data_IF_318653806679
#
_entry.id   IF_318653806679
#
_cell.length_a   1.000
_cell.length_b   1.000
_cell.length_c   1.000
_cell.angle_alpha   90.00
_cell.angle_beta   90.00
_cell.angle_gamma   90.00
#
_symmetry.space_group_name_H-M   'P 1'
#
loop_
_entity.id
_entity.type
_entity.pdbx_description
1 polymer ?
#
# COMPACT_ATOMS: atom_id res chain seq x y z
N UNK A 1 -13.70 -75.41 14.46
CA UNK A 1 -12.45 -75.90 15.64
C UNK A 1 -11.21 -75.76 15.07
N UNK A 2 -10.54 -74.80 15.88
CA UNK A 2 -8.66 -74.12 15.53
C UNK A 2 -8.46 -73.67 14.27
N UNK A 3 -8.43 -72.35 14.54
CA UNK A 3 -7.24 -71.11 13.80
C UNK A 3 -6.03 -71.46 13.51
N UNK A 4 -5.55 -71.20 12.40
CA UNK A 4 -4.36 -69.83 12.90
C UNK A 4 -3.49 -69.91 11.19
N UNK A 5 -2.99 -68.32 10.91
CA UNK A 5 -1.76 -68.07 10.47
C UNK A 5 -1.62 -67.77 9.29
N UNK A 6 -1.73 -67.00 8.80
CA UNK A 6 -0.85 -65.53 8.06
C UNK A 6 0.72 -66.29 7.20
N UNK A 7 0.80 -66.25 5.97
CA UNK A 7 2.31 -65.37 5.63
C UNK A 7 2.55 -65.03 4.36
N UNK A 8 2.88 -63.98 4.16
CA UNK A 8 3.45 -63.51 2.70
C UNK A 8 4.66 -64.26 0.94
N UNK A 9 3.81 -63.82 0.26
CA UNK A 9 4.52 -63.35 -0.88
C UNK A 9 5.58 -64.32 -1.71
N UNK A 10 5.65 -64.47 -2.77
CA UNK A 10 6.24 -64.40 -4.43
C UNK A 10 5.94 -64.95 -5.00
N UNK A 11 5.66 -64.43 -6.71
CA UNK A 11 6.39 -63.64 -7.93
C UNK A 11 6.65 -64.79 -8.63
N UNK A 12 6.74 -64.13 -9.50
CA UNK A 12 7.15 -65.26 -11.33
C UNK A 12 6.05 -65.53 -11.87
N UNK A 13 5.78 -65.70 -13.49
CA UNK A 13 6.32 -63.88 -14.21
C UNK A 13 5.91 -64.45 -16.11
N UNK A 14 5.21 -63.10 -16.59
CA UNK A 14 5.75 -62.68 -17.63
C UNK A 14 5.27 -63.46 -19.52
N UNK A 15 4.91 -62.35 -19.95
CA UNK A 15 5.19 -62.71 -21.04
C UNK A 15 3.65 -61.56 -21.97
N UNK A 16 3.85 -60.33 -22.59
CA UNK A 16 4.60 -59.91 -23.68
C UNK A 16 4.12 -59.35 -24.80
N UNK A 17 3.95 -58.14 -24.85
CA UNK A 17 4.91 -56.94 -26.39
C UNK A 17 3.87 -56.20 -26.06
N UNK A 18 4.78 -54.38 -25.75
CA UNK A 18 5.80 -53.61 -26.51
C UNK A 18 5.34 -53.40 -27.76
N UNK A 19 5.63 -52.03 -27.90
CA UNK A 19 5.95 -51.30 -29.65
C UNK A 19 5.93 -49.83 -28.58
N UNK A 20 6.47 -49.28 -28.00
CA UNK A 20 7.79 -48.11 -28.41
C UNK A 20 7.54 -47.18 -29.09
N UNK A 21 7.34 -46.11 -28.62
CA UNK A 21 7.75 -44.53 -28.62
C UNK A 21 7.87 -43.70 -30.02
N UNK A 22 7.58 -42.59 -30.01
CA UNK A 22 8.21 -41.40 -30.74
C UNK A 22 8.71 -40.28 -29.78
N UNK A 23 9.51 -39.80 -29.51
CA UNK A 23 9.62 -37.99 -29.09
C UNK A 23 9.45 -37.21 -30.41
N UNK A 24 8.82 -36.16 -30.16
CA UNK A 24 9.16 -34.51 -30.85
C UNK A 24 9.13 -33.72 -30.79
N UNK A 25 8.22 -32.75 -30.17
CA UNK A 25 8.43 -31.23 -30.73
C UNK A 25 7.06 -30.53 -31.67
N UNK A 26 6.43 -29.78 -30.90
CA UNK A 26 5.74 -28.68 -31.80
C UNK A 26 5.52 -27.85 -30.50
N UNK A 27 5.33 -26.16 -30.27
CA UNK A 27 6.04 -25.15 -30.99
C UNK A 27 4.94 -24.64 -30.57
N UNK A 28 4.79 -23.60 -30.17
CA UNK A 28 3.46 -22.53 -30.10
C UNK A 28 2.08 -22.91 -29.67
N UNK A 29 1.13 -22.00 -28.78
CA UNK A 29 1.68 -20.49 -28.79
C UNK A 29 1.23 -20.05 -26.99
N UNK A 30 1.92 -19.56 -27.09
CA UNK A 30 1.23 -18.59 -25.44
C UNK A 30 0.47 -17.78 -25.39
N UNK A 31 -1.46 -18.70 -25.59
CA UNK A 31 -2.37 -17.80 -25.31
C UNK A 31 -2.37 -17.69 -24.47
N UNK A 32 -2.61 -16.10 -23.63
CA UNK A 32 -3.51 -15.99 -22.22
C UNK A 32 -4.90 -16.46 -22.30
N UNK A 33 -4.89 -17.14 -21.16
CA UNK A 33 -6.18 -17.85 -21.27
C UNK A 33 -6.79 -16.74 -20.53
N UNK A 34 -8.21 -16.52 -21.81
CA UNK A 34 -9.20 -15.42 -21.71
C UNK A 34 -9.96 -15.94 -20.64
N UNK A 35 -10.27 -15.42 -19.19
CA UNK A 35 -10.86 -15.58 -18.18
C UNK A 35 -12.45 -15.50 -18.62
N UNK A 36 -13.06 -16.58 -18.58
CA UNK A 36 -14.85 -16.85 -18.60
C UNK A 36 -15.18 -15.80 -17.70
N UNK A 37 -16.15 -14.91 -18.19
CA UNK A 37 -16.79 -14.07 -17.54
C UNK A 37 -17.18 -14.56 -15.81
N UNK A 38 -17.29 -15.70 -15.88
CA UNK A 38 -18.08 -16.61 -14.57
C UNK A 38 -16.85 -16.41 -13.99
N UNK A 39 -15.88 -17.05 -14.11
CA UNK A 39 -13.80 -17.12 -13.53
C UNK A 39 -13.96 -15.89 -12.99
N UNK A 40 -13.74 -14.53 -14.02
CA UNK A 40 -13.51 -12.95 -13.70
C UNK A 40 -14.39 -12.46 -12.14
N UNK A 41 -15.41 -12.97 -12.55
CA UNK A 41 -16.89 -12.31 -11.21
C UNK A 41 -16.56 -13.22 -10.08
N UNK A 42 -16.17 -14.56 -10.34
CA UNK A 42 -15.73 -15.51 -8.80
C UNK A 42 -14.21 -14.86 -8.33
N UNK A 43 -13.71 -14.56 -9.09
CA UNK A 43 -12.02 -13.90 -8.64
C UNK A 43 -12.38 -12.20 -8.23
N UNK A 44 -13.31 -11.63 -8.91
CA UNK A 44 -13.22 -10.13 -8.35
C UNK A 44 -13.94 -10.41 -7.15
N UNK A 45 -15.22 -11.43 -6.80
CA UNK A 45 -15.91 -11.47 -5.17
C UNK A 45 -14.67 -12.29 -4.37
N UNK A 46 -13.85 -12.24 -4.09
CA UNK A 46 -12.94 -12.81 -3.74
C UNK A 46 -11.57 -11.57 -2.90
N UNK A 47 -11.67 -11.08 -4.33
CA UNK A 47 -10.44 -9.47 -3.57
C UNK A 47 -11.69 -8.78 -2.36
N UNK A 48 -13.30 -8.56 -2.49
CA UNK A 48 -14.31 -7.67 -1.70
C UNK A 48 -14.49 -8.63 -0.76
N UNK A 49 -13.82 -9.93 -0.14
CA UNK A 49 -14.22 -10.73 0.89
C UNK A 49 -13.05 -10.86 1.49
N UNK A 50 -13.61 -10.28 3.09
CA UNK A 50 -11.93 -10.39 4.05
C UNK A 50 -11.08 -11.51 4.21
N UNK A 51 -9.96 -11.61 4.21
CA UNK A 51 -8.93 -12.77 4.58
C UNK A 51 -8.01 -12.65 4.43
N UNK A 52 -7.24 -13.38 4.26
CA UNK A 52 -5.44 -12.99 4.47
C UNK A 52 -5.30 -13.08 2.68
N UNK A 53 -5.96 -14.52 1.85
CA UNK A 53 -5.73 -15.01 0.94
C UNK A 53 -6.46 -14.95 -0.06
N UNK A 54 -6.10 -13.60 -1.25
CA UNK A 54 -7.10 -12.96 -2.18
C UNK A 54 -7.06 -14.29 -3.20
N UNK A 55 -6.26 -15.20 -3.85
CA UNK A 55 -6.09 -16.24 -4.26
C UNK A 55 -5.27 -16.39 -5.52
N UNK A 56 -5.25 -17.04 -6.69
CA UNK A 56 -3.97 -17.62 -7.63
C UNK A 56 -5.01 -16.57 -8.92
N UNK A 57 -3.79 -15.66 -9.31
CA UNK A 57 -4.22 -15.18 -10.70
C UNK A 57 -2.33 -15.43 -11.96
N UNK A 58 -3.61 -15.21 -13.20
CA UNK A 58 -2.32 -15.26 -13.60
C UNK A 58 -1.98 -14.20 -14.09
N UNK A 59 -1.19 -13.53 -14.51
CA UNK A 59 0.06 -12.23 -14.79
C UNK A 59 -0.23 -11.69 -15.58
N UNK A 60 -0.82 -10.24 -16.23
CA UNK A 60 -1.21 -9.78 -17.25
C UNK A 60 -0.10 -9.72 -18.37
N UNK A 61 -0.74 -9.66 -19.63
CA UNK A 61 0.50 -8.86 -20.59
C UNK A 61 1.30 -7.89 -20.15
N UNK A 62 2.73 -7.71 -20.24
CA UNK A 62 3.15 -6.43 -19.80
C UNK A 62 2.89 -6.46 -18.00
N UNK A 63 2.70 -7.48 -17.14
CA UNK A 63 2.69 -7.45 -16.05
C UNK A 63 3.02 -6.53 -14.90
N UNK A 64 4.60 -6.43 -14.95
CA UNK A 64 5.43 -5.31 -14.51
C UNK A 64 4.80 -3.97 -14.98
N UNK A 65 4.12 -3.17 -14.43
CA UNK A 65 4.16 -1.15 -14.48
C UNK A 65 5.37 -0.46 -14.12
N UNK A 66 5.79 -0.79 -13.18
CA UNK A 66 7.19 -0.59 -12.03
C UNK A 66 7.30 -1.52 -11.06
N UNK A 67 8.36 -1.09 -10.23
CA UNK A 67 8.97 -1.87 -9.43
C UNK A 67 7.99 -2.08 -8.09
N UNK A 68 6.92 -1.57 -8.05
CA UNK A 68 6.14 -1.82 -6.59
C UNK A 68 4.84 -2.31 -7.41
N UNK A 69 4.95 -2.02 -8.57
CA UNK A 69 3.13 -2.17 -8.88
C UNK A 69 3.46 -3.04 -10.82
N UNK A 70 2.26 -4.57 -10.18
CA UNK A 70 2.17 -4.98 -11.25
C UNK A 70 0.73 -5.03 -11.36
N UNK A 71 0.17 -5.74 -12.86
CA UNK A 71 -1.21 -6.31 -12.89
C UNK A 71 -1.14 -7.97 -13.16
N UNK A 72 -2.17 -8.02 -12.77
CA UNK A 72 -2.85 -9.43 -12.92
C UNK A 72 -3.88 -9.59 -13.99
N UNK A 73 -4.02 -10.65 -14.58
CA UNK A 73 -5.31 -10.88 -15.42
C UNK A 73 -6.54 -10.64 -15.21
N UNK A 74 -7.60 -9.94 -15.39
CA UNK A 74 -8.76 -10.44 -14.30
C UNK A 74 -9.16 -8.82 -13.34
N UNK A 75 -8.44 -8.37 -13.38
CA UNK A 75 -8.02 -7.15 -12.80
C UNK A 75 -8.05 -5.66 -13.79
N UNK A 76 -9.00 -4.63 -13.08
CA UNK A 76 -9.07 -3.66 -13.85
C UNK A 76 -7.90 -2.39 -13.75
N UNK A 77 -7.51 -2.71 -12.29
CA UNK A 77 -6.37 -1.98 -11.78
C UNK A 77 -5.51 -2.51 -11.36
N UNK A 78 -4.09 -2.15 -11.48
CA UNK A 78 -3.35 -2.27 -10.85
C UNK A 78 -3.43 -2.98 -9.50
N UNK A 79 -2.40 -3.55 -8.94
CA UNK A 79 -2.44 -3.34 -7.47
C UNK A 79 -0.75 -2.99 -6.05
N UNK A 80 -1.62 -2.16 -5.47
CA UNK A 80 -0.45 -1.42 -4.33
C UNK A 80 0.20 -2.19 -3.50
N UNK A 81 1.76 -2.33 -3.94
CA UNK A 81 2.45 -3.74 -3.36
C UNK A 81 2.65 -2.93 -1.77
N UNK A 82 2.18 -4.11 -0.63
CA UNK A 82 2.27 -3.82 0.62
C UNK A 82 3.98 -3.66 1.22
N UNK A 83 4.12 -2.93 1.78
CA UNK A 83 5.67 -2.54 2.41
C UNK A 83 6.62 -2.01 1.48
N UNK A 84 6.35 -2.08 0.43
CA UNK A 84 7.40 -1.41 -0.95
C UNK A 84 6.76 -0.27 -1.41
N UNK A 85 8.44 0.64 -1.59
CA UNK A 85 8.42 1.78 -2.38
C UNK A 85 9.53 2.35 -3.10
N UNK A 86 9.50 1.48 -4.51
CA UNK A 86 10.76 1.88 -5.29
C UNK A 86 10.49 3.11 -5.68
N UNK A 87 11.84 3.13 -5.95
CA UNK A 87 12.13 4.59 -6.47
C UNK A 87 11.31 4.98 -7.74
N UNK A 88 10.87 6.09 -8.38
CA UNK A 88 9.99 6.31 -9.35
C UNK A 88 10.90 5.98 -10.98
N UNK A 89 10.47 5.42 -11.77
CA UNK A 89 11.11 5.82 -13.38
C UNK A 89 10.70 6.53 -14.10
N UNK A 90 11.82 6.99 -15.02
CA UNK A 90 11.50 7.68 -16.15
C UNK A 90 10.32 8.08 -17.02
N UNK A 91 8.87 8.48 -16.51
CA UNK A 91 7.87 8.45 -17.07
C UNK A 91 7.89 9.59 -18.86
N UNK A 92 8.76 10.58 -18.82
CA UNK A 92 8.75 11.77 -19.64
C UNK A 92 10.10 12.66 -20.10
N UNK A 93 10.24 13.16 -21.44
CA UNK A 93 11.17 13.72 -21.78
C UNK A 93 11.93 14.93 -21.01
N UNK A 94 10.91 15.65 -20.46
CA UNK A 94 11.35 16.77 -19.51
C UNK A 94 12.02 16.51 -18.25
N UNK A 95 11.41 15.31 -17.63
CA UNK A 95 12.80 14.65 -16.68
C UNK A 95 13.87 14.49 -17.39
N UNK A 96 13.97 13.70 -18.06
CA UNK A 96 15.17 13.16 -18.79
C UNK A 96 16.00 14.15 -19.07
N UNK A 97 15.53 15.18 -19.46
CA UNK A 97 16.96 16.16 -20.10
C UNK A 97 17.18 17.20 -18.78
N UNK A 98 16.12 17.43 -17.61
CA UNK A 98 16.64 17.65 -16.15
C UNK A 98 17.54 16.96 -15.79
N UNK A 99 17.50 15.19 -15.60
CA UNK A 99 18.86 14.33 -15.23
C UNK A 99 19.97 15.03 -15.85
N UNK A 100 19.96 14.97 -17.52
CA UNK A 100 20.77 15.45 -17.73
C UNK A 100 21.72 16.65 -17.47
N UNK A 101 20.92 17.46 -16.36
CA UNK A 101 21.85 18.82 -16.29
C UNK A 101 22.77 18.21 -15.15
N UNK A 102 22.66 17.13 -14.82
CA UNK A 102 23.71 16.73 -13.48
C UNK A 102 23.21 16.34 -12.25
N UNK A 103 23.41 14.80 -11.67
CA UNK A 103 22.65 14.59 -10.78
C UNK A 103 21.80 15.65 -9.52
N UNK A 104 22.82 16.48 -9.15
CA UNK A 104 22.64 16.76 -7.97
C UNK A 104 22.02 18.24 -8.37
N UNK A 105 21.73 18.79 -9.59
CA UNK A 105 21.29 20.10 -9.99
C UNK A 105 19.25 19.53 -10.50
N UNK A 106 19.54 17.94 -10.84
CA UNK A 106 18.19 17.37 -10.76
C UNK A 106 17.32 17.45 -9.74
N UNK A 107 18.39 16.88 -8.29
CA UNK A 107 17.54 16.16 -7.21
C UNK A 107 17.43 17.72 -6.55
N UNK A 108 18.30 18.53 -6.66
CA UNK A 108 17.51 20.33 -6.05
C UNK A 108 16.77 20.82 -6.65
N UNK A 109 16.72 21.01 -7.82
CA UNK A 109 15.56 21.02 -8.45
C UNK A 109 14.15 20.30 -8.72
N UNK A 110 14.20 19.25 -8.52
CA UNK A 110 12.90 18.45 -7.95
C UNK A 110 13.00 18.87 -6.62
N UNK A 111 13.49 18.93 -5.26
CA UNK A 111 13.23 18.92 -3.99
C UNK A 111 12.67 20.24 -4.03
N UNK A 112 13.04 21.57 -4.65
CA UNK A 112 12.79 23.03 -4.78
C UNK A 112 12.47 23.49 -3.53
N UNK A 113 10.78 23.94 -3.06
CA UNK A 113 11.07 24.38 -1.73
C UNK A 113 9.94 23.46 -1.03
N UNK A 114 9.70 22.24 -1.26
CA UNK A 114 9.33 21.02 -0.65
C UNK A 114 9.87 20.81 0.77
N UNK A 115 9.04 20.64 1.79
CA UNK A 115 9.64 20.72 2.96
C UNK A 115 9.87 18.93 2.96
N UNK A 116 8.99 18.31 2.57
CA UNK A 116 8.59 17.03 2.50
C UNK A 116 9.74 16.13 1.29
N UNK A 117 9.94 14.84 1.51
CA UNK A 117 10.71 14.10 1.18
C UNK A 117 10.16 13.65 -0.64
N UNK A 118 10.94 14.27 -1.55
CA UNK A 118 10.19 14.15 -3.00
C UNK A 118 10.03 12.54 -3.15
N UNK A 119 9.78 12.91 -4.36
CA UNK A 119 9.49 10.88 -5.66
C UNK A 119 9.88 11.34 -6.90
N UNK A 120 11.28 11.48 -7.06
CA UNK A 120 11.89 12.06 -8.11
C UNK A 120 12.30 10.48 -9.12
N UNK A 121 11.94 10.56 -10.93
CA UNK A 121 12.72 9.60 -11.18
C UNK A 121 14.32 9.17 -11.09
N UNK A 122 14.71 7.71 -10.80
CA UNK A 122 16.25 7.41 -10.71
C UNK A 122 16.47 6.64 -11.56
N UNK A 123 17.60 6.46 -11.73
CA UNK A 123 18.27 4.99 -12.35
C UNK A 123 18.10 3.94 -11.16
N UNK A 124 18.14 4.12 -9.86
CA UNK A 124 17.51 3.03 -9.26
C UNK A 124 15.91 2.60 -9.24
N UNK A 125 15.34 3.70 -9.75
CA UNK A 125 13.84 3.18 -10.04
C UNK A 125 13.53 2.11 -11.61
N UNK A 126 14.29 2.62 -12.42
CA UNK A 126 14.36 1.84 -13.63
C UNK A 126 15.20 0.33 -13.20
N UNK A 127 16.52 0.24 -12.10
CA UNK A 127 17.18 -1.08 -11.85
C UNK A 127 15.61 -1.79 -10.75
N UNK A 128 14.93 -0.74 -10.42
CA UNK A 128 13.86 -2.19 -9.40
C UNK A 128 12.57 -2.18 -10.09
N UNK A 129 12.54 -1.43 -11.54
CA UNK A 129 11.72 -2.07 -12.49
C UNK A 129 12.16 -3.45 -12.98
N UNK A 130 13.45 -3.19 -13.61
CA UNK A 130 14.42 -4.46 -14.00
C UNK A 130 14.21 -5.81 -13.75
N UNK A 131 14.63 -5.58 -12.35
CA UNK A 131 14.57 -6.92 -11.21
C UNK A 131 13.15 -7.44 -11.16
N UNK A 132 12.18 -6.17 -11.17
CA UNK A 132 11.00 -7.00 -11.39
C UNK A 132 10.80 -7.69 -12.47
N UNK A 133 10.74 -7.35 -13.47
CA UNK A 133 10.80 -8.19 -14.58
C UNK A 133 11.66 -9.35 -14.68
N UNK A 134 12.77 -9.30 -14.69
CA UNK A 134 13.56 -10.21 -14.14
C UNK A 134 12.97 -11.53 -13.31
N UNK A 135 12.30 -11.01 -12.21
CA UNK A 135 11.88 -12.26 -10.97
C UNK A 135 10.78 -12.58 -11.29
N UNK A 136 9.95 -11.95 -12.35
CA UNK A 136 8.50 -12.65 -12.77
C UNK A 136 8.86 -13.29 -14.56
N UNK A 137 9.65 -13.23 -14.65
CA UNK A 137 10.43 -14.11 -15.55
C UNK A 137 10.36 -15.48 -15.71
N UNK A 138 9.12 -15.96 -16.71
CA UNK A 138 8.72 -17.44 -16.60
C UNK A 138 7.51 -17.91 -15.84
N UNK A 139 7.25 -16.72 -14.78
CA UNK A 139 6.22 -16.49 -13.76
C UNK A 139 4.50 -16.50 -14.96
N UNK A 140 3.60 -17.52 -14.71
CA UNK A 140 2.20 -17.16 -15.63
C UNK A 140 1.62 -17.33 -14.32
N UNK A 141 1.70 -17.41 -12.95
CA UNK A 141 0.69 -17.89 -11.85
C UNK A 141 0.96 -17.10 -10.87
N UNK A 142 0.97 -16.10 -10.19
CA UNK A 142 1.11 -15.48 -8.47
C UNK A 142 0.09 -15.77 -8.24
N UNK A 143 0.71 -15.98 -6.43
CA UNK A 143 -0.61 -15.87 -5.30
C UNK A 143 -0.57 -14.54 -4.53
N UNK A 144 -2.06 -14.19 -4.14
CA UNK A 144 -1.98 -12.71 -3.80
C UNK A 144 -2.44 -12.66 -2.57
N UNK A 145 -2.02 -12.22 -1.55
CA UNK A 145 -2.36 -12.22 0.32
C UNK A 145 -2.58 -10.55 0.64
N UNK A 146 -3.12 -10.46 1.27
CA UNK A 146 -2.97 -9.40 2.58
C UNK A 146 -2.09 -9.51 3.55
N UNK A 147 -1.67 -8.41 4.00
CA UNK A 147 -1.43 -8.23 5.05
C UNK A 147 -2.05 -8.15 6.71
N UNK A 148 -3.26 -7.43 6.36
CA UNK A 148 -4.73 -7.33 7.16
C UNK A 148 -6.13 -8.13 6.83
N UNK A 149 -6.43 -8.67 7.02
CA UNK A 149 -7.65 -9.02 6.38
C UNK A 149 -8.77 -8.29 6.62
N UNK A 150 -8.86 -6.57 6.81
CA UNK A 150 -10.03 -5.68 6.97
C UNK A 150 -9.66 -4.91 6.38
N UNK A 151 -8.30 -4.72 5.83
CA UNK A 151 -7.27 -3.66 4.55
C UNK A 151 -7.90 -4.52 3.50
N UNK A 152 -8.34 -3.63 2.54
CA UNK A 152 -8.76 -4.41 1.12
C UNK A 152 -8.20 -3.64 0.15
N UNK A 153 -8.53 -2.46 0.45
CA UNK A 153 -7.71 -1.37 -1.02
C UNK A 153 -7.22 -0.16 -0.30
N UNK A 154 -6.77 0.47 -0.70
CA UNK A 154 -5.91 2.15 0.01
C UNK A 154 -6.89 3.12 -0.53
N UNK A 155 -6.64 4.56 -0.43
CA UNK A 155 -7.57 5.40 -0.52
C UNK A 155 -7.65 5.87 -2.21
N UNK A 156 -6.57 5.71 -2.80
CA UNK A 156 -6.83 5.34 -4.63
C UNK A 156 -7.83 4.00 -4.92
N UNK A 157 -8.30 3.24 -4.20
CA UNK A 157 -9.23 2.14 -5.01
C UNK A 157 -8.45 1.11 -5.33
N UNK A 158 -6.87 1.16 -4.82
CA UNK A 158 -6.20 -0.08 -5.27
C UNK A 158 -5.93 -1.39 -4.59
N UNK A 159 -5.82 -2.75 -4.93
CA UNK A 159 -6.06 -3.79 -4.00
C UNK A 159 -5.09 -4.02 -3.44
N UNK A 160 -4.47 -4.23 -1.81
CA UNK A 160 -3.20 -3.74 -0.88
C UNK A 160 -2.85 -5.35 -0.88
N UNK A 161 -1.72 -5.95 -1.82
CA UNK A 161 -1.39 -6.99 -1.66
C UNK A 161 0.36 -7.73 -1.63
N UNK A 162 0.44 -8.40 -1.12
CA UNK A 162 1.86 -9.32 -1.16
C UNK A 162 1.44 -10.09 -2.65
N UNK A 163 2.32 -10.52 -3.56
CA UNK A 163 2.61 -11.34 -4.31
C UNK A 163 3.96 -12.41 -3.83
N UNK A 164 3.08 -13.79 -4.21
CA UNK A 164 3.88 -15.03 -4.25
C UNK A 164 4.50 -15.17 -5.92
N UNK A 165 5.58 -15.68 -6.10
CA UNK A 165 5.57 -15.81 -7.21
C UNK A 165 6.18 -17.84 -7.16
N UNK A 166 6.05 -18.08 -8.09
CA UNK A 166 6.19 -20.13 -7.78
C UNK A 166 7.73 -20.23 -8.34
N UNK A 167 8.68 -20.65 -7.36
CA UNK A 167 9.83 -20.56 -7.73
C UNK A 167 10.45 -21.99 -7.39
N UNK A 168 11.25 -22.99 -7.99
CA UNK A 168 11.61 -24.03 -7.71
C UNK A 168 11.13 -24.95 -7.07
N UNK A 169 9.28 -24.91 -7.11
CA UNK A 169 8.52 -25.53 -6.23
C UNK A 169 7.73 -25.00 -5.61
N UNK A 170 8.40 -24.01 -4.77
CA UNK A 170 7.83 -23.05 -3.39
C UNK A 170 6.99 -21.65 -3.78
N UNK A 171 6.41 -20.87 -2.72
CA UNK A 171 6.40 -19.50 -3.18
C UNK A 171 6.73 -18.42 -2.53
N UNK A 172 7.40 -18.06 -3.26
CA UNK A 172 8.39 -16.97 -2.84
C UNK A 172 7.43 -15.34 -3.00
N UNK A 173 8.07 -14.84 -2.19
CA UNK A 173 7.28 -13.51 -1.40
C UNK A 173 8.60 -12.53 -2.16
N UNK A 174 7.73 -11.88 -3.18
CA UNK A 174 8.58 -10.83 -4.14
C UNK A 174 8.79 -9.59 -3.60
N UNK A 175 7.42 -9.18 -2.47
CA UNK A 175 8.23 -7.83 -2.14
C UNK A 175 9.14 -7.93 -0.82
N UNK A 176 9.14 -9.36 -0.09
CA UNK A 176 10.58 -9.09 0.69
C UNK A 176 12.11 -9.50 0.01
N UNK A 177 11.55 -10.03 -1.19
CA UNK A 177 13.19 -10.51 -2.37
C UNK A 177 12.99 -9.20 -2.90
N UNK A 178 12.15 -8.10 -3.37
CA UNK A 178 12.68 -6.90 -3.48
C UNK A 178 13.57 -5.85 -2.64
N UNK A 179 13.31 -6.30 -1.44
CA UNK A 179 13.50 -5.00 -0.32
C UNK A 179 15.30 -5.89 0.24
N UNK A 180 15.18 -7.71 -0.04
CA UNK A 180 16.62 -7.96 -0.13
C UNK A 180 17.73 -7.69 -1.26
N UNK A 181 16.99 -7.54 -2.60
CA UNK A 181 17.74 -6.84 -3.47
C UNK A 181 18.09 -5.58 -3.19
N UNK A 182 17.58 -4.76 -2.29
CA UNK A 182 18.69 -3.59 -2.17
C UNK A 182 16.86 -2.60 -3.63
N UNK A 183 15.94 -2.80 -3.97
CA UNK A 183 15.51 -2.21 -4.58
C UNK A 183 14.21 -1.25 -4.14
N UNK A 184 13.86 -1.77 -3.19
CA UNK A 184 13.07 -0.50 -2.41
C UNK A 184 13.55 -0.84 -0.64
N UNK A 185 13.22 0.39 0.51
CA UNK A 185 13.65 -0.34 1.65
C UNK A 185 12.32 -0.82 2.29
N UNK A 186 12.28 -0.93 3.55
CA UNK A 186 11.31 -1.48 4.24
C UNK A 186 10.39 -0.69 4.71
N UNK A 187 9.35 -0.21 3.76
CA UNK A 187 8.33 0.49 3.64
C UNK A 187 7.13 0.74 5.22
N UNK A 188 7.17 1.26 6.16
CA UNK A 188 6.52 0.83 7.09
C UNK A 188 5.66 2.11 7.22
N UNK A 189 5.44 3.34 6.42
CA UNK A 189 4.60 4.56 6.34
C UNK A 189 3.30 3.80 6.45
N UNK A 190 2.78 3.24 6.53
CA UNK A 190 1.27 2.53 6.10
C UNK A 190 1.28 1.35 7.66
N UNK A 191 2.18 1.25 8.53
CA UNK A 191 2.69 0.29 9.11
C UNK A 191 3.47 -1.10 9.13
N UNK A 192 4.04 -1.41 10.07
CA UNK A 192 4.81 -2.40 10.12
C UNK A 192 3.87 -3.77 9.36
N UNK A 193 4.66 -4.70 8.60
CA UNK A 193 3.81 -5.53 7.87
C UNK A 193 3.32 -6.87 9.37
N UNK A 194 2.11 -7.39 9.34
CA UNK A 194 1.75 -7.45 10.32
C UNK A 194 1.96 -9.36 10.41
N UNK A 195 2.22 -9.94 9.20
CA UNK A 195 2.72 -10.95 8.79
C UNK A 195 3.94 -11.47 8.63
N UNK A 196 4.80 -10.22 7.97
CA UNK A 196 6.37 -10.28 7.38
C UNK A 196 7.27 -9.12 8.11
N UNK A 197 6.67 -9.07 9.12
CA UNK A 197 7.77 -7.58 10.10
C UNK A 197 9.32 -8.36 10.10
N UNK A 198 9.33 -9.87 10.38
CA UNK A 198 11.14 -9.98 10.65
C UNK A 198 12.07 -10.13 9.12
N UNK A 199 11.25 -10.89 8.42
CA UNK A 199 11.62 -11.43 7.21
C UNK A 199 11.98 -9.93 6.11
N UNK A 200 11.03 -9.42 6.72
CA UNK A 200 11.68 -7.42 5.74
C UNK A 200 12.76 -6.46 6.25
N UNK A 201 12.36 -6.97 8.08
CA UNK A 201 13.56 -6.32 8.94
C UNK A 201 14.76 -6.85 8.69
N UNK A 202 14.77 -8.31 8.50
CA UNK A 202 16.24 -8.95 8.14
C UNK A 202 16.78 -8.82 6.54
N UNK A 203 15.58 -8.78 5.86
CA UNK A 203 15.93 -8.65 4.00
C UNK A 203 16.52 -6.88 4.19
N UNK A 204 16.19 -5.87 4.67
CA UNK A 204 16.98 -4.77 4.89
C UNK A 204 17.82 -4.59 5.15
N UNK A 205 18.29 -5.28 6.38
CA UNK A 205 19.76 -5.38 7.18
C UNK A 205 20.82 -6.16 5.95
N UNK A 206 19.94 -7.12 5.83
CA UNK A 206 20.87 -8.35 4.89
C UNK A 206 21.71 -6.88 3.45
N UNK A 207 20.46 -6.26 2.72
CA UNK A 207 20.91 -4.87 1.60
C UNK A 207 21.86 -4.07 2.22
N UNK A 208 21.60 -3.70 3.01
CA UNK A 208 22.13 -2.74 3.72
C UNK A 208 23.78 -3.04 3.98
N UNK A 209 23.91 -4.23 4.89
CA UNK A 209 25.20 -4.83 4.77
C UNK A 209 26.15 -4.88 4.06
N UNK A 210 25.57 -5.97 2.82
CA UNK A 210 26.11 -5.93 1.39
C UNK A 210 26.13 -4.73 0.27
N UNK A 211 25.84 -3.80 0.84
CA UNK A 211 25.30 -2.23 0.04
C UNK A 211 24.94 -2.62 -1.47
N UNK A 212 23.63 -2.96 -1.36
CA UNK A 212 22.85 -3.07 -2.44
C UNK A 212 22.18 -2.50 -2.89
N UNK A 213 21.83 -2.25 -4.16
CA UNK A 213 21.01 -1.40 -4.58
C UNK A 213 20.82 0.19 -4.36
N UNK A 214 19.93 0.96 -3.65
CA UNK A 214 19.72 1.89 -2.93
C UNK A 214 20.65 2.22 -1.73
N UNK A 215 21.23 1.07 -1.37
CA UNK A 215 22.17 1.27 0.15
C UNK A 215 23.47 1.21 -0.47
N UNK A 216 23.72 1.18 -2.13
CA UNK A 216 24.65 1.03 -2.47
C UNK A 216 25.37 2.92 -2.35
N UNK A 217 26.33 3.48 -2.19
CA UNK A 217 26.64 4.97 -2.19
C UNK A 217 26.93 5.08 -3.47
N UNK A 218 27.56 3.95 -4.73
CA UNK A 218 28.17 4.37 -5.97
C UNK A 218 26.81 4.54 -7.02
N UNK A 219 25.49 4.48 -6.08
CA UNK A 219 24.12 4.14 -7.45
C UNK A 219 23.59 5.40 -7.44
N UNK A 220 22.70 6.22 -8.25
CA UNK A 220 21.52 6.99 -7.95
C UNK A 220 21.12 6.88 -7.59
N UNK A 221 20.43 7.08 -6.36
CA UNK A 221 19.25 6.84 -5.38
C UNK A 221 18.73 7.93 -4.39
N UNK A 222 17.83 8.03 -3.92
CA UNK A 222 17.37 8.94 -2.87
C UNK A 222 18.43 9.25 -1.46
N UNK A 223 18.67 10.23 -1.23
CA UNK A 223 19.86 10.46 0.18
C UNK A 223 19.35 10.64 1.12
N UNK A 224 17.55 10.80 1.50
CA UNK A 224 17.20 11.26 2.27
C UNK A 224 16.67 9.98 3.44
N UNK A 225 17.33 8.79 2.20
CA UNK A 225 16.51 7.86 3.25
C UNK A 225 16.82 7.37 4.83
N UNK A 226 17.71 7.72 5.60
CA UNK A 226 17.98 8.04 7.02
C UNK A 226 16.22 8.72 7.78
N UNK A 227 16.14 9.79 6.96
CA UNK A 227 15.14 10.70 7.58
C UNK A 227 13.69 9.73 7.25
N UNK A 228 13.77 9.82 5.91
CA UNK A 228 12.32 8.80 5.64
C UNK A 228 12.18 7.52 6.27
N UNK A 229 12.97 6.76 6.72
CA UNK A 229 13.16 5.47 8.01
C UNK A 229 12.32 6.29 8.51
N UNK A 230 12.97 6.76 9.38
CA UNK A 230 12.64 7.68 10.79
C UNK A 230 11.16 7.58 10.80
N UNK A 231 10.74 8.76 9.85
CA UNK A 231 9.56 9.52 9.65
C UNK A 231 8.03 7.69 9.87
N UNK A 232 8.68 7.29 8.82
CA UNK A 232 7.97 6.05 8.58
C UNK A 232 7.94 5.13 9.60
N UNK A 233 8.96 4.66 10.21
CA UNK A 233 8.73 4.40 11.59
C UNK A 233 8.10 4.81 12.96
N UNK A 234 8.46 6.36 12.89
CA UNK A 234 7.19 7.19 13.43
C UNK A 234 6.27 6.51 13.42
N UNK A 235 5.47 6.74 12.23
CA UNK A 235 3.81 6.62 11.49
C UNK A 235 3.66 5.45 12.09
N UNK A 236 4.51 3.72 11.32
CA UNK A 236 4.54 2.23 11.87
C UNK A 236 3.96 2.22 13.57
N UNK A 237 4.89 2.93 14.21
CA UNK A 237 5.00 2.77 16.18
C UNK A 237 3.72 3.30 16.17
N UNK A 238 2.88 4.47 15.61
CA UNK A 238 1.75 4.93 16.58
C UNK A 238 0.26 4.06 15.95
N UNK A 239 0.41 3.80 14.58
CA UNK A 239 -0.49 3.09 14.42
C UNK A 239 -0.64 1.41 15.56
N UNK A 240 0.76 0.81 15.23
CA UNK A 240 1.05 -0.53 16.25
C UNK A 240 0.49 0.10 17.37
N UNK A 241 0.41 1.04 18.38
CA UNK A 241 0.27 1.94 19.62
C UNK A 241 -1.47 1.67 19.71
N UNK A 242 -1.69 1.67 18.58
CA UNK A 242 -3.48 2.10 18.40
C UNK A 242 -3.92 0.82 18.25
N UNK A 243 -3.07 -0.31 17.62
CA UNK A 243 -4.21 -1.93 17.25
C UNK A 243 -3.50 -2.46 18.81
N UNK A 244 -2.55 -2.67 19.46
CA UNK A 244 -2.21 -2.78 20.79
C UNK A 244 -3.44 -2.20 21.56
N UNK A 245 -3.52 -1.53 21.48
CA UNK A 245 -4.42 -0.40 22.40
C UNK A 245 -5.77 -1.20 21.68
N UNK A 246 -6.66 -1.03 20.56
CA UNK A 246 -7.52 -1.66 20.35
C UNK A 246 -8.11 -2.96 20.19
N UNK A 247 -7.21 -4.24 20.75
CA UNK A 247 -7.06 -5.56 20.95
C UNK A 247 -8.57 -5.45 21.61
N UNK A 248 -9.39 -6.19 21.25
CA UNK A 248 -10.81 -6.30 22.12
C UNK A 248 -11.99 -5.15 22.07
N UNK A 249 -11.64 -4.40 21.40
CA UNK A 249 -12.68 -3.26 21.72
C UNK A 249 -13.51 -2.86 20.68
N UNK A 250 -14.27 -3.08 21.22
CA UNK A 250 -14.78 -2.82 19.65
C UNK A 250 -15.61 -1.46 19.21
N UNK A 251 -15.47 -0.34 19.96
CA UNK A 251 -15.16 0.81 19.89
C UNK A 251 -14.14 1.81 19.64
N UNK A 252 -13.36 0.92 19.66
CA UNK A 252 -11.58 1.45 19.10
C UNK A 252 -11.93 1.33 17.32
N UNK A 253 -11.93 2.34 16.45
CA UNK A 253 -12.12 2.25 15.04
C UNK A 253 -11.09 3.02 14.21
N UNK A 254 -10.20 1.80 13.24
CA UNK A 254 -9.46 2.12 12.34
C UNK A 254 -9.82 2.42 11.10
N UNK A 255 -10.01 3.65 10.56
CA UNK A 255 -11.08 4.58 9.07
C UNK A 255 -10.39 3.53 8.21
N UNK A 256 -9.55 3.12 7.74
CA UNK A 256 -8.31 2.11 7.14
C UNK A 256 -9.38 0.54 6.97
N UNK A 257 -9.97 0.79 8.10
CA UNK A 257 -10.70 -0.88 7.76
C UNK A 257 -12.24 -0.77 6.71
N UNK A 258 -12.50 -1.70 5.69
CA UNK A 258 -13.31 -1.93 5.37
C UNK A 258 -14.85 -1.57 6.18
N UNK A 259 -14.76 -1.77 6.90
CA UNK A 259 -15.82 -2.17 7.99
C UNK A 259 -16.26 -0.90 9.02
N UNK A 260 -15.28 0.13 8.88
CA UNK A 260 -15.24 0.94 9.83
C UNK A 260 -16.56 2.34 9.70
N UNK A 261 -17.14 2.60 8.58
CA UNK A 261 -18.29 3.40 8.58
C UNK A 261 -19.58 2.64 9.30
N UNK A 262 -19.61 1.23 8.88
CA UNK A 262 -21.34 0.43 9.80
C UNK A 262 -20.81 0.25 11.42
N UNK A 263 -19.31 0.36 11.54
CA UNK A 263 -18.60 0.08 12.78
C UNK A 263 -18.99 1.66 13.46
N UNK A 264 -18.81 2.68 12.92
CA UNK A 264 -19.06 4.01 13.21
C UNK A 264 -20.85 4.14 13.61
N UNK A 265 -21.40 3.95 12.82
CA UNK A 265 -23.35 3.98 12.43
C UNK A 265 -23.28 2.91 13.42
N UNK A 266 -23.02 1.91 13.94
CA UNK A 266 -23.41 1.05 15.38
C UNK A 266 -23.31 2.21 16.20
N UNK A 267 -22.38 2.58 16.53
CA UNK A 267 -21.92 3.81 17.73
C UNK A 267 -21.88 5.15 17.55
N UNK A 268 -23.43 5.66 17.28
CA UNK A 268 -24.26 6.66 16.84
C UNK A 268 -24.44 7.38 18.56
N UNK A 269 -24.41 8.55 18.59
CA UNK A 269 -24.39 9.12 20.10
C UNK A 269 -23.95 8.25 20.99
N UNK A 270 -22.76 7.29 21.13
CA UNK A 270 -22.08 6.64 21.73
C UNK A 270 -19.72 6.87 21.93
N UNK A 271 -19.73 6.92 22.51
CA UNK A 271 -18.13 6.88 22.17
C UNK A 271 -17.40 6.47 21.85
N UNK A 272 -16.49 6.54 20.75
CA UNK A 272 -15.43 5.58 20.41
C UNK A 272 -14.31 6.40 20.24
N UNK A 273 -12.83 5.98 19.54
CA UNK A 273 -11.63 6.10 19.57
C UNK A 273 -11.52 6.04 18.06
N UNK A 274 -11.78 6.99 17.13
CA UNK A 274 -10.93 6.89 16.01
C UNK A 274 -9.88 6.95 15.27
N UNK A 275 -9.17 6.29 14.46
CA UNK A 275 -7.52 6.22 13.78
C UNK A 275 -7.94 6.36 12.05
N UNK A 276 -7.58 7.63 12.21
CA UNK A 276 -7.44 7.85 10.64
C UNK A 276 -6.00 9.15 10.22
N UNK A 277 -5.61 9.15 9.28
CA UNK A 277 -5.15 10.36 8.45
C UNK A 277 -5.47 11.67 8.20
N UNK A 278 -5.15 12.52 8.42
CA UNK A 278 -5.78 13.85 7.95
C UNK A 278 -5.46 14.01 6.40
N UNK A 279 -6.50 14.43 5.91
CA UNK A 279 -5.91 14.53 4.21
C UNK A 279 -6.45 15.89 4.01
N UNK A 280 -7.34 16.56 5.11
CA UNK A 280 -7.75 17.91 4.34
C UNK A 280 -8.07 18.68 5.84
N UNK A 281 -7.74 19.91 5.82
CA UNK A 281 -8.23 20.86 7.09
C UNK A 281 -8.54 22.31 6.55
N UNK A 282 -10.18 22.60 6.89
CA UNK A 282 -11.07 23.18 6.00
C UNK A 282 -11.48 24.53 6.90
N UNK A 283 -10.28 25.37 6.94
CA UNK A 283 -10.18 26.48 8.15
C UNK A 283 -12.06 26.99 7.94
N UNK A 284 -12.78 27.55 9.17
CA UNK A 284 -13.87 27.95 8.83
C UNK A 284 -14.03 29.75 10.02
N UNK A 285 -14.01 30.88 8.70
CA UNK A 285 -14.30 31.84 9.45
C UNK A 285 -16.14 32.41 10.13
N UNK A 286 -16.93 31.61 9.17
CA UNK A 286 -18.48 32.23 9.70
C UNK A 286 -18.95 31.04 10.20
N UNK A 287 -18.02 29.46 10.02
CA UNK A 287 -18.66 28.17 10.33
C UNK A 287 -17.44 27.70 10.97
N UNK A 288 -17.89 25.99 11.36
CA UNK A 288 -16.74 25.24 12.53
C UNK A 288 -15.53 24.85 11.10
N UNK A 289 -14.41 25.02 11.71
CA UNK A 289 -13.26 24.28 11.54
C UNK A 289 -13.64 23.07 11.10
N UNK A 290 -13.06 22.55 9.80
CA UNK A 290 -13.53 21.00 9.41
C UNK A 290 -12.37 20.03 9.40
N UNK A 291 -11.88 19.01 10.19
CA UNK A 291 -10.50 18.48 9.58
C UNK A 291 -11.50 17.21 8.93
N UNK A 292 -10.85 16.42 7.98
CA UNK A 292 -10.99 15.47 7.16
C UNK A 292 -10.19 13.97 7.55
N UNK A 293 -10.31 13.33 8.29
CA UNK A 293 -10.09 11.73 7.70
C UNK A 293 -10.04 10.94 6.98
N UNK A 294 -8.61 10.98 6.67
CA UNK A 294 -8.70 10.33 4.62
C UNK A 294 -9.30 8.55 4.70
N UNK A 295 -10.27 7.75 4.32
CA UNK A 295 -10.38 6.37 4.10
C UNK A 295 -10.71 5.92 2.65
N UNK A 296 -10.75 6.77 1.82
CA UNK A 296 -11.01 6.60 0.10
C UNK A 296 -11.50 7.64 -0.28
N UNK A 297 -10.78 8.14 -1.56
CA UNK A 297 -11.36 9.36 -2.02
C UNK A 297 -12.48 9.97 -2.28
N UNK A 298 -12.88 11.11 -1.54
CA UNK A 298 -14.20 11.48 -1.41
C UNK A 298 -15.11 11.15 -0.51
N UNK A 299 -14.38 10.48 0.16
CA UNK A 299 -15.37 9.60 1.76
C UNK A 299 -14.67 9.81 3.01
N UNK A 300 -14.14 10.66 3.18
CA UNK A 300 -13.50 10.84 4.36
C UNK A 300 -14.35 11.52 5.84
N UNK A 301 -13.56 10.89 6.71
CA UNK A 301 -14.54 11.33 8.07
C UNK A 301 -14.20 12.10 8.65
N UNK A 302 -15.38 13.68 8.78
CA UNK A 302 -14.91 14.89 9.25
C UNK A 302 -15.30 14.86 10.85
N UNK A 303 -14.14 15.94 11.45
CA UNK A 303 -13.78 16.13 12.43
C UNK A 303 -14.33 17.79 12.29
N UNK A 304 -14.98 18.03 13.03
CA UNK A 304 -16.02 19.67 13.33
C UNK A 304 -15.31 19.99 14.71
N UNK A 305 -14.62 21.61 14.43
CA UNK A 305 -14.01 22.39 15.37
C UNK A 305 -15.14 23.52 15.55
N UNK A 306 -16.42 24.09 16.46
CA UNK A 306 -16.86 24.94 16.39
C UNK A 306 -15.84 26.09 17.33
N UNK A 307 -15.12 25.76 17.84
CA UNK A 307 -14.16 26.80 18.74
C UNK A 307 -13.23 26.62 18.38
N UNK A 308 -12.83 27.96 18.06
CA UNK A 308 -11.20 28.21 17.39
C UNK A 308 -10.11 27.71 18.37
N UNK A 309 -10.28 28.52 19.49
CA UNK A 309 -9.47 27.99 20.83
C UNK A 309 -8.92 26.25 21.01
N UNK A 310 -10.01 25.19 20.57
CA UNK A 310 -10.26 24.48 21.05
C UNK A 310 -9.20 23.85 19.94
N UNK A 311 -9.68 24.36 18.27
CA UNK A 311 -8.21 23.60 17.43
C UNK A 311 -6.88 24.27 17.39
N UNK A 312 -6.73 25.33 18.15
CA UNK A 312 -5.83 25.90 18.55
C UNK A 312 -4.74 24.83 19.15
N UNK A 313 -6.02 24.88 20.34
CA UNK A 313 -4.78 24.01 21.31
C UNK A 313 -4.69 22.79 21.63
N UNK A 314 -5.77 21.90 19.88
CA UNK A 314 -5.08 20.46 20.16
C UNK A 314 -4.11 20.12 19.38
N UNK A 315 -3.87 21.62 18.69
CA UNK A 315 -2.53 21.32 17.76
C UNK A 315 -2.71 20.63 16.90
N UNK A 316 -4.02 20.09 16.21
CA UNK A 316 -4.55 19.04 15.58
C UNK A 316 -3.93 19.31 13.75
N UNK A 317 -3.91 20.96 13.23
CA UNK A 317 -2.77 21.54 12.46
C UNK A 317 -1.81 20.67 11.90
N UNK A 318 -0.35 20.67 12.91
CA UNK A 318 0.62 20.28 12.89
C UNK A 318 0.72 18.66 12.31
N UNK A 319 -0.86 17.81 12.67
CA UNK A 319 -0.68 16.32 11.50
C UNK A 319 -0.98 16.42 10.54
N UNK A 320 -0.84 17.80 10.22
CA UNK A 320 -1.60 17.41 8.28
C UNK A 320 -0.71 16.50 7.77
N UNK A 321 -1.68 15.28 7.03
CA UNK A 321 -0.95 14.62 6.46
C UNK A 321 -0.54 13.13 7.16
N UNK A 322 -0.32 13.26 8.34
CA UNK A 322 -0.28 12.43 9.55
C UNK A 322 -1.58 11.91 10.55
N UNK A 323 -1.10 10.69 10.95
CA UNK A 323 -2.26 9.78 11.55
C UNK A 323 -2.39 10.57 12.96
N UNK A 324 -3.64 10.62 13.47
CA UNK A 324 -4.41 10.96 14.86
C UNK A 324 -5.19 9.91 15.08
N UNK A 325 -5.25 9.83 16.01
CA UNK A 325 -6.33 9.02 17.34
C UNK A 325 -7.14 10.05 18.02
N UNK A 326 -8.66 10.30 17.71
CA UNK A 326 -9.64 11.22 17.91
C UNK A 326 -10.36 10.43 18.91
N UNK A 327 -10.78 10.35 19.88
CA UNK A 327 -11.86 10.65 21.22
C UNK A 327 -12.94 11.01 21.57
N UNK A 328 -14.36 10.86 20.77
CA UNK A 328 -15.46 11.34 21.02
C UNK A 328 -16.47 10.29 20.36
N UNK A 329 -17.89 11.03 21.01
CA UNK A 329 -19.61 10.99 20.27
C UNK A 329 -19.70 10.77 18.97
N UNK A 330 -19.82 9.43 18.18
CA UNK A 330 -20.44 9.83 16.77
C UNK A 330 -21.54 10.48 16.83
N UNK A 331 -21.74 11.35 15.89
CA UNK A 331 -22.70 11.71 15.60
C UNK A 331 -23.55 12.01 14.27
N UNK A 332 -24.40 12.19 13.86
CA UNK A 332 -24.83 12.35 12.49
C UNK A 332 -25.17 13.75 12.22
N UNK A 333 -24.75 14.77 11.32
CA UNK A 333 -25.02 15.98 10.78
C UNK A 333 -25.87 15.66 9.95
N UNK A 334 -27.18 16.20 9.67
CA UNK A 334 -27.89 16.67 8.50
C UNK A 334 -28.06 17.89 8.18
N UNK A 335 -27.63 18.03 6.38
CA UNK A 335 -27.41 19.44 5.50
C UNK A 335 -29.25 20.06 5.35
N UNK A 336 -29.27 20.92 5.44
CA UNK A 336 -30.46 21.81 5.05
C UNK A 336 -31.22 21.19 3.54
N UNK A 337 -30.03 20.92 2.66
CA UNK A 337 -30.57 19.94 1.52
C UNK A 337 -30.32 18.40 1.41
N UNK A 338 -30.87 17.61 2.85
CA UNK A 338 -30.94 16.29 2.92
C UNK A 338 -29.65 15.69 2.80
N UNK A 339 -28.35 15.89 2.62
CA UNK A 339 -27.66 15.58 3.14
C UNK A 339 -27.05 14.46 4.36
N UNK A 340 -26.81 13.81 4.76
CA UNK A 340 -26.48 13.00 5.99
C UNK A 340 -24.60 12.84 6.02
N UNK A 341 -24.22 13.10 6.91
CA UNK A 341 -22.82 12.77 7.34
C UNK A 341 -22.59 12.39 8.82
N UNK A 342 -21.79 11.11 9.08
CA UNK A 342 -21.75 11.23 10.06
C UNK A 342 -20.13 11.72 10.63
N UNK A 343 -19.61 12.10 12.00
CA UNK A 343 -18.97 12.96 12.13
C UNK A 343 -18.60 12.86 13.93
N UNK A 344 -17.39 13.01 14.20
CA UNK A 344 -17.12 13.90 15.56
C UNK A 344 -17.02 15.46 15.95
N UNK A 345 -17.52 15.85 16.44
CA UNK A 345 -17.38 17.36 17.01
C UNK A 345 -16.26 16.91 18.48
N UNK A 346 -14.89 18.32 17.83
CA UNK A 346 -14.16 18.15 18.98
C UNK A 346 -14.21 18.84 19.52
N UNK A 347 -14.67 19.13 21.14
CA UNK A 347 -15.04 20.37 22.12
C UNK A 347 -13.86 20.53 23.25
N UNK A 348 -12.79 19.16 22.89
CA UNK A 348 -11.87 19.47 23.94
C UNK A 348 -10.15 19.13 23.31
N UNK A 349 -9.41 19.77 23.94
CA UNK A 349 -8.31 19.69 23.10
C UNK A 349 -7.48 18.50 23.05
N UNK A 350 -7.59 17.67 24.18
CA UNK A 350 -7.32 16.27 24.83
C UNK A 350 -8.39 15.06 23.90
N UNK A 351 -9.20 15.81 23.63
CA UNK A 351 -9.91 14.35 22.43
C UNK A 351 -9.06 14.10 21.21
N UNK A 352 -7.75 14.73 20.78
CA UNK A 352 -6.66 14.60 19.84
C UNK A 352 -5.89 14.00 20.25
N UNK A 353 -4.94 13.07 19.71
CA UNK A 353 -3.85 12.93 19.74
C UNK A 353 -2.87 12.56 18.58
N UNK A 354 -1.77 13.44 18.07
CA UNK A 354 -0.94 12.60 17.19
C UNK A 354 0.21 11.70 17.65
N UNK A 355 1.21 11.92 17.14
CA UNK A 355 2.41 11.02 17.05
C UNK A 355 3.18 12.31 17.89
N UNK A 356 4.12 12.51 18.63
CA UNK A 356 5.14 13.27 18.74
C UNK A 356 6.59 12.65 18.44
N UNK A 357 6.60 11.14 17.95
CA UNK A 357 7.97 11.03 17.20
C UNK A 357 7.90 11.63 15.06
N UNK A 358 6.61 12.09 15.00
CA UNK A 358 6.39 11.73 13.58
C UNK A 358 6.98 13.59 13.16
N UNK A 359 7.92 13.66 12.53
CA UNK A 359 8.54 15.06 11.99
C UNK A 359 7.47 16.11 11.58
N UNK A 360 7.66 17.17 12.06
CA UNK A 360 6.48 18.19 11.60
C UNK A 360 6.74 19.29 10.33
N UNK A 361 6.43 18.41 8.81
CA UNK A 361 6.65 18.99 8.09
C UNK A 361 5.54 19.92 7.79
N UNK A 362 5.13 20.26 8.28
CA UNK A 362 3.95 21.93 7.92
C UNK A 362 4.87 23.13 8.98
N UNK A 363 6.19 22.84 9.08
CA UNK A 363 6.87 23.96 9.79
C UNK A 363 5.82 25.00 11.28
N UNK A 364 4.57 24.50 11.49
CA UNK A 364 3.59 25.01 12.38
C UNK A 364 4.27 24.84 13.47
N UNK A 365 5.03 25.53 14.24
CA UNK A 365 5.33 25.25 15.77
C UNK A 365 4.25 24.77 16.87
N UNK A 366 3.95 23.90 17.22
CA UNK A 366 3.04 23.74 18.37
C UNK A 366 2.95 25.09 19.38
N UNK A 367 3.96 25.43 19.40
CA UNK A 367 4.29 26.84 20.26
C UNK A 367 3.12 28.24 20.03
N UNK A 368 2.91 27.94 18.47
CA UNK A 368 1.13 29.47 18.00
C UNK A 368 2.81 30.76 17.72
N UNK A 369 3.64 30.51 16.90
CA UNK A 369 4.15 31.37 16.73
C UNK A 369 4.68 31.18 15.30
N UNK A 370 3.68 31.24 13.87
CA UNK A 370 4.44 30.78 12.39
C UNK A 370 3.51 30.28 11.56
N UNK A 371 3.27 32.03 10.57
CA UNK A 371 2.56 31.36 9.62
C UNK A 371 3.18 30.22 8.71
N UNK A 372 2.21 29.22 8.54
CA UNK A 372 2.09 28.41 7.63
C UNK A 372 2.13 28.77 6.38
N UNK A 373 3.05 28.33 5.46
CA UNK A 373 2.96 28.38 4.05
C UNK A 373 2.39 26.95 3.68
N UNK A 374 1.25 27.54 3.36
CA UNK A 374 0.31 26.71 1.92
C UNK A 374 0.85 26.20 1.21
N UNK A 375 0.26 24.92 1.13
CA UNK A 375 0.63 24.45 -0.73
C UNK A 375 0.89 22.50 -0.15
N UNK A 376 -0.27 22.08 0.41
CA UNK A 376 -0.43 20.87 0.44
C UNK A 376 -1.21 20.17 -0.75
N UNK A 377 -0.07 20.09 -1.31
CA UNK A 377 -0.33 19.14 -2.69
C UNK A 377 0.94 18.37 -3.35
N UNK A 378 1.04 17.45 -3.05
CA UNK A 378 1.63 16.03 -3.50
C UNK A 378 0.94 14.82 -3.31
N UNK A 379 -0.70 15.12 -4.54
CA UNK A 379 -1.36 13.29 -4.33
C UNK A 379 -0.77 13.02 -5.56
N UNK A 380 -0.16 12.90 -5.38
CA UNK A 380 0.46 11.81 -6.83
C UNK A 380 -0.54 10.64 -7.05
N UNK A 381 -1.32 11.25 -8.42
CA UNK A 381 -2.14 10.40 -9.19
C UNK A 381 -1.29 9.30 -10.01
N UNK A 382 -2.64 8.45 -10.04
CA UNK A 382 -1.50 6.91 -10.78
C UNK A 382 -1.24 7.24 -12.14
N UNK A 383 -0.39 6.77 -12.87
CA UNK A 383 0.06 6.94 -13.91
C UNK A 383 -0.85 6.84 -15.21
N UNK A 384 -0.79 8.14 -15.53
CA UNK A 384 -1.90 8.15 -17.07
C UNK A 384 -1.84 6.79 -17.87
N UNK A 385 -3.08 6.11 -17.80
CA UNK A 385 -3.40 5.32 -19.27
C UNK A 385 -2.79 6.01 -20.38
N UNK A 386 -2.10 5.15 -21.64
CA UNK A 386 -2.13 5.59 -22.86
C UNK A 386 -3.74 5.64 -23.28
N UNK A 387 -4.48 6.36 -23.70
CA UNK A 387 -5.38 6.63 -24.45
C UNK A 387 -4.89 5.91 -25.84
N UNK A 388 -5.48 4.95 -26.19
CA UNK A 388 -4.82 4.43 -27.85
C UNK A 388 -6.24 5.18 -28.53
N UNK A 389 -5.37 6.58 -29.19
CA UNK A 389 -6.24 7.35 -30.57
C UNK A 389 -6.48 5.86 -31.35
N UNK A 390 -7.82 5.61 -31.05
CA UNK A 390 -8.58 5.18 -32.69
C UNK A 390 -8.00 5.98 -34.21
N UNK A 391 -6.95 5.16 -34.39
CA UNK A 391 -6.61 5.91 -36.03
C UNK A 391 -8.21 5.39 -36.93
N UNK A 392 -9.34 6.38 -36.83
CA UNK A 392 -10.07 6.37 -37.93
C UNK A 392 -9.41 6.50 -39.47
N UNK A 393 -9.46 5.33 -39.75
CA UNK A 393 -9.15 5.41 -41.57
C UNK A 393 -10.46 5.29 -42.13
N UNK A 394 -10.99 6.14 -43.19
CA UNK A 394 -11.73 6.02 -44.21
C UNK A 394 -12.46 4.86 -44.64
#
# INVERSE_FOLDING_TARGET
MRLTSVSRALVVAIVGALLLSSLACFGGSKRARRYQKAELQEALGRLETPGLVIGEFTLAKNAVVDGDTIKVAGLDSSLRLCNLDTEETFKNEADRRLFESGWENYLSTKQGQSSRPIKAATPMGEAAKEFAKKFFEGVDVVRLERDHPKEIRDRYNRYLAYVFARKNGEWVNYNVEAVRAGMSPYFTKYGYSRRFHDLFAQAQREAQQKELGIWNPNTLHYRDYVQRLEWWDARADFLMEFETEAAGKENYIDLSHWDAMRRLEKYEGREVVVFGAIEEIILGDKGPTRVKLSRRMGGAFPLIFFDKDVFGSSHIARYAGEYVRVKGTVTRYRSRFGREELQIVVNFPGQVRGSDKVPNFTGVNPEGTGRGNDDGEDVEAPPAEEKKEEANAP
#
